data_IF_488714601783
#
_entry.id   IF_488714601783
#
_cell.length_a   1.000
_cell.length_b   1.000
_cell.length_c   1.000
_cell.angle_alpha   90.00
_cell.angle_beta   90.00
_cell.angle_gamma   90.00
#
_symmetry.space_group_name_H-M   'P 1'
#
loop_
_entity.id
_entity.type
_entity.pdbx_description
1 polymer ?
#
# COMPACT_ATOMS: atom_id res chain seq x y z
N UNK A 1 16.98 -66.37 -5.56
CA UNK A 1 18.02 -65.48 -6.17
C UNK A 1 16.76 -64.23 -7.16
N UNK A 2 15.68 -64.57 -7.59
CA UNK A 2 14.89 -63.49 -7.95
C UNK A 2 14.76 -61.73 -7.51
N UNK A 3 15.25 -62.03 -6.07
CA UNK A 3 14.22 -61.23 -4.86
C UNK A 3 15.69 -60.05 -5.15
N UNK A 4 16.69 -60.48 -5.57
CA UNK A 4 18.41 -59.78 -5.36
C UNK A 4 18.02 -58.95 -7.08
N UNK A 5 17.93 -59.69 -8.14
CA UNK A 5 18.00 -59.02 -9.49
C UNK A 5 16.62 -57.90 -9.40
N UNK A 6 15.38 -58.07 -8.87
CA UNK A 6 14.46 -57.36 -8.63
C UNK A 6 15.19 -55.84 -8.23
N UNK A 7 15.49 -56.15 -6.95
CA UNK A 7 15.70 -55.10 -6.13
C UNK A 7 17.30 -54.00 -6.80
N UNK A 8 18.15 -54.58 -7.92
CA UNK A 8 19.21 -54.34 -8.61
C UNK A 8 18.61 -53.68 -9.76
N UNK A 9 18.02 -54.16 -10.17
CA UNK A 9 16.46 -53.42 -11.28
C UNK A 9 16.47 -52.51 -11.07
N UNK A 10 15.45 -52.02 -9.75
CA UNK A 10 14.79 -51.03 -9.06
C UNK A 10 15.91 -49.62 -8.90
N UNK A 11 16.78 -50.03 -7.96
CA UNK A 11 18.08 -49.05 -7.91
C UNK A 11 18.26 -48.59 -8.99
N UNK A 12 18.76 -49.65 -9.95
CA UNK A 12 19.32 -48.78 -11.41
C UNK A 12 18.46 -48.04 -11.61
N UNK A 13 17.25 -47.91 -12.26
CA UNK A 13 15.93 -47.17 -12.71
C UNK A 13 16.17 -45.95 -11.46
N UNK A 14 15.91 -45.97 -10.69
CA UNK A 14 16.00 -44.76 -9.75
C UNK A 14 16.86 -44.11 -9.79
N UNK A 15 17.94 -44.87 -9.52
CA UNK A 15 19.46 -43.51 -10.20
C UNK A 15 19.46 -43.06 -11.37
N UNK A 16 19.02 -43.58 -12.43
CA UNK A 16 18.51 -42.76 -13.67
C UNK A 16 17.88 -41.72 -13.71
N UNK A 17 16.72 -42.31 -13.33
CA UNK A 17 15.47 -41.28 -13.03
C UNK A 17 16.09 -40.14 -12.06
N UNK A 18 16.72 -40.41 -10.68
CA UNK A 18 17.48 -39.20 -10.08
C UNK A 18 18.39 -38.36 -10.45
N UNK A 19 19.06 -38.85 -11.91
CA UNK A 19 20.00 -37.82 -12.61
C UNK A 19 19.37 -37.38 -13.47
N UNK A 20 18.12 -37.74 -14.08
CA UNK A 20 17.61 -37.23 -15.50
C UNK A 20 16.54 -35.68 -14.82
N UNK A 21 16.49 -36.02 -13.92
CA UNK A 21 15.75 -34.73 -12.83
C UNK A 21 16.42 -33.89 -12.46
N UNK A 22 17.45 -34.37 -11.73
CA UNK A 22 18.84 -32.90 -11.51
C UNK A 22 18.92 -32.67 -12.52
N UNK A 23 19.90 -33.12 -14.21
CA UNK A 23 19.71 -32.30 -15.28
C UNK A 23 18.67 -31.81 -15.87
N UNK A 24 17.55 -32.00 -15.14
CA UNK A 24 16.27 -30.89 -15.86
C UNK A 24 16.24 -29.87 -14.63
N UNK A 25 16.60 -30.14 -13.34
CA UNK A 25 16.68 -28.67 -12.54
C UNK A 25 18.04 -27.96 -13.06
N UNK A 26 18.76 -28.25 -13.32
CA UNK A 26 20.04 -27.80 -13.56
C UNK A 26 19.88 -27.03 -14.44
N UNK A 27 19.68 -27.58 -15.83
CA UNK A 27 19.22 -26.43 -17.26
C UNK A 27 18.00 -25.58 -16.57
N UNK A 28 17.30 -25.71 -15.36
CA UNK A 28 16.13 -24.76 -15.56
C UNK A 28 16.87 -23.67 -13.70
N UNK A 29 18.13 -24.00 -13.61
CA UNK A 29 18.63 -23.14 -12.67
C UNK A 29 19.12 -21.66 -13.04
N UNK A 30 18.40 -20.55 -12.59
CA UNK A 30 18.97 -19.56 -12.99
C UNK A 30 19.80 -18.69 -12.42
N UNK A 31 21.03 -18.47 -12.52
CA UNK A 31 22.01 -18.05 -11.72
C UNK A 31 21.80 -16.77 -11.55
N UNK A 32 20.54 -16.43 -10.25
CA UNK A 32 20.71 -14.85 -9.83
C UNK A 32 21.55 -13.32 -9.59
N UNK A 33 22.94 -14.01 -9.51
CA UNK A 33 24.34 -13.59 -8.91
C UNK A 33 24.21 -12.39 -10.18
N UNK A 34 24.01 -12.72 -11.52
CA UNK A 34 24.39 -12.00 -12.70
C UNK A 34 23.51 -10.65 -12.92
N UNK A 35 22.51 -10.58 -12.14
CA UNK A 35 20.89 -9.88 -12.77
C UNK A 35 21.93 -8.46 -11.52
N UNK A 36 22.44 -8.30 -10.88
CA UNK A 36 22.61 -7.29 -9.91
C UNK A 36 24.22 -6.21 -10.73
N UNK A 37 24.77 -6.78 -11.72
CA UNK A 37 25.91 -6.36 -12.70
C UNK A 37 25.54 -5.45 -13.77
N UNK A 38 24.14 -6.05 -14.11
CA UNK A 38 23.51 -4.95 -14.93
C UNK A 38 23.03 -4.19 -14.66
N UNK A 39 21.98 -3.69 -13.92
CA UNK A 39 21.87 -2.50 -12.86
C UNK A 39 22.92 -1.69 -12.53
N UNK A 40 23.90 -2.17 -11.48
CA UNK A 40 25.23 -1.01 -11.34
C UNK A 40 25.58 -0.22 -12.27
N UNK A 41 25.53 -0.55 -13.62
CA UNK A 41 25.83 0.10 -15.23
C UNK A 41 25.29 1.13 -15.52
N UNK A 42 23.95 1.43 -14.86
CA UNK A 42 23.03 2.85 -15.25
C UNK A 42 22.92 3.68 -14.10
N UNK A 43 23.86 3.36 -12.86
CA UNK A 43 24.16 4.97 -12.26
C UNK A 43 25.11 5.39 -12.02
N UNK A 44 26.08 6.34 -12.46
CA UNK A 44 26.99 7.13 -12.54
C UNK A 44 27.16 8.01 -10.91
N UNK A 45 28.30 6.30 -10.01
CA UNK A 45 28.25 7.69 -8.51
C UNK A 45 29.01 6.55 -7.74
N UNK A 46 30.65 6.65 -8.03
CA UNK A 46 31.46 5.78 -7.73
C UNK A 46 31.55 6.09 -6.10
N UNK A 47 31.69 4.75 -5.76
CA UNK A 47 32.52 4.62 -4.29
C UNK A 47 32.92 3.07 -4.39
N UNK A 48 34.53 2.45 -4.18
CA UNK A 48 34.93 1.67 -3.60
C UNK A 48 34.57 0.43 -3.35
N UNK A 49 35.27 -1.02 -3.57
CA UNK A 49 34.85 -2.03 -3.69
C UNK A 49 35.39 -3.04 -2.47
N UNK A 50 34.58 -3.13 -1.38
CA UNK A 50 35.01 -4.25 -0.09
C UNK A 50 34.12 -4.81 0.53
N UNK A 51 32.74 -5.31 0.29
CA UNK A 51 32.09 -5.77 0.78
C UNK A 51 31.16 -7.02 -0.10
N UNK A 52 31.71 -7.37 -0.16
CA UNK A 52 31.54 -8.49 -1.22
C UNK A 52 30.00 -9.49 -0.93
N UNK A 53 29.71 -10.07 -0.15
CA UNK A 53 28.99 -10.50 0.33
C UNK A 53 27.63 -10.19 1.25
N UNK A 54 26.86 -8.98 1.61
CA UNK A 54 26.51 -8.50 2.28
C UNK A 54 25.37 -7.56 0.94
N UNK A 55 25.85 -6.98 -0.10
CA UNK A 55 25.51 -6.44 -0.88
C UNK A 55 24.57 -7.23 -2.10
N UNK A 56 24.28 -8.47 -1.94
CA UNK A 56 24.03 -9.26 -3.07
C UNK A 56 22.11 -9.74 -2.47
N UNK A 57 21.93 -9.17 -1.17
CA UNK A 57 20.52 -9.34 -0.55
C UNK A 57 20.17 -7.92 -1.15
N UNK A 58 20.44 -7.19 -0.81
CA UNK A 58 20.03 -5.81 -1.15
C UNK A 58 20.11 -5.39 -2.47
N UNK A 59 20.42 -6.11 -3.16
CA UNK A 59 20.46 -5.84 -4.46
C UNK A 59 19.04 -6.26 -5.22
N UNK A 60 18.36 -7.59 -4.66
CA UNK A 60 17.33 -8.04 -4.78
C UNK A 60 16.29 -7.41 -3.97
N UNK A 61 16.24 -6.79 -2.71
CA UNK A 61 15.40 -5.97 -2.19
C UNK A 61 15.57 -4.86 -2.71
N UNK A 62 15.88 -4.16 -3.16
CA UNK A 62 16.09 -2.82 -3.65
C UNK A 62 15.52 -2.77 -5.12
N UNK A 63 15.08 -3.53 -5.75
CA UNK A 63 13.82 -3.99 -7.10
C UNK A 63 13.02 -3.74 -6.46
N UNK A 64 12.43 -4.99 -5.84
CA UNK A 64 11.31 -5.08 -4.92
C UNK A 64 10.74 -3.41 -4.44
N UNK A 65 11.89 -2.51 -3.58
CA UNK A 65 11.61 -1.50 -3.04
C UNK A 65 11.56 -0.72 -3.81
N UNK A 66 12.02 -0.40 -5.53
CA UNK A 66 11.89 0.26 -6.23
C UNK A 66 10.26 0.06 -7.40
N UNK A 67 10.62 -0.94 -7.47
CA UNK A 67 8.76 -1.02 -7.48
C UNK A 67 7.79 -0.66 -6.92
N UNK A 68 8.03 -0.86 -5.10
CA UNK A 68 6.67 -0.46 -4.27
C UNK A 68 7.04 1.19 -4.33
N UNK A 69 8.44 1.75 -4.57
CA UNK A 69 8.30 3.27 -4.37
C UNK A 69 7.53 3.45 -5.73
N UNK A 70 8.04 3.06 -6.71
CA UNK A 70 7.23 3.26 -8.12
C UNK A 70 5.73 3.26 -7.98
N UNK A 71 5.13 2.63 -7.42
CA UNK A 71 3.75 1.84 -6.95
C UNK A 71 3.09 3.30 -6.18
N UNK A 72 3.69 3.33 -5.00
CA UNK A 72 3.31 4.52 -4.10
C UNK A 72 3.57 5.97 -4.63
N UNK A 73 4.62 6.22 -5.32
CA UNK A 73 4.42 7.69 -6.15
C UNK A 73 3.48 7.78 -6.98
N UNK A 74 2.53 6.81 -8.01
CA UNK A 74 1.67 6.55 -8.88
C UNK A 74 0.66 6.72 -8.16
N UNK A 75 -0.12 5.80 -6.88
CA UNK A 75 -1.05 5.69 -5.83
C UNK A 75 -1.30 7.72 -5.09
N UNK A 76 -0.18 8.15 -4.79
CA UNK A 76 -0.07 9.40 -4.66
C UNK A 76 -0.61 10.07 -5.42
N UNK A 77 -0.32 10.73 -6.57
CA UNK A 77 -0.34 11.28 -8.16
C UNK A 77 -1.75 11.12 -8.28
N UNK A 78 -2.71 9.89 -8.22
CA UNK A 78 -3.55 9.77 -8.46
C UNK A 78 -4.42 10.27 -7.47
N UNK A 79 -3.97 9.95 -6.01
CA UNK A 79 -4.88 10.61 -4.49
C UNK A 79 -4.86 12.24 -5.19
N UNK A 80 -3.68 12.69 -5.52
CA UNK A 80 -3.34 14.64 -5.58
C UNK A 80 -4.54 14.95 -6.65
N UNK A 81 -4.69 14.37 -8.15
CA UNK A 81 -5.32 14.28 -8.64
C UNK A 81 -7.19 14.67 -8.41
N UNK A 82 -7.64 13.39 -7.93
CA UNK A 82 -9.10 13.43 -7.30
C UNK A 82 -9.17 14.69 -6.02
N UNK A 83 -8.39 14.75 -5.21
CA UNK A 83 -8.28 15.62 -3.81
C UNK A 83 -8.01 17.26 -4.42
N UNK A 84 -7.72 17.56 -5.77
CA UNK A 84 -7.78 18.84 -6.43
C UNK A 84 -9.11 19.56 -6.38
N UNK A 85 -9.88 18.67 -6.67
CA UNK A 85 -11.19 19.15 -7.15
C UNK A 85 -11.68 19.87 -8.48
N UNK A 86 -10.33 19.01 -9.37
CA UNK A 86 -9.97 19.47 -11.18
C UNK A 86 -10.86 18.71 -11.86
N UNK A 87 -11.89 17.47 -11.42
CA UNK A 87 -12.13 16.74 -12.05
C UNK A 87 -13.97 16.88 -11.97
N UNK A 88 -14.80 17.25 -12.72
CA UNK A 88 -16.45 16.51 -13.15
C UNK A 88 -16.50 15.13 -12.91
N UNK A 89 -17.24 14.91 -12.05
CA UNK A 89 -17.60 13.25 -11.38
C UNK A 89 -16.69 12.28 -11.83
N UNK A 90 -15.97 11.00 -11.27
CA UNK A 90 -15.12 10.38 -11.53
C UNK A 90 -16.01 9.60 -12.44
N UNK A 91 -15.29 8.85 -14.14
CA UNK A 91 -15.67 8.43 -15.05
C UNK A 91 -15.90 6.86 -14.18
N UNK A 92 -16.48 5.67 -14.93
CA UNK A 92 -16.52 4.52 -15.00
C UNK A 92 -15.50 3.89 -14.78
N UNK A 93 -14.90 4.56 -15.67
CA UNK A 93 -13.04 3.75 -15.58
C UNK A 93 -12.20 4.59 -14.30
N UNK A 94 -12.14 5.97 -13.72
CA UNK A 94 -11.67 6.30 -12.83
C UNK A 94 -12.22 5.45 -11.39
N UNK A 95 -13.71 4.99 -11.63
CA UNK A 95 -14.46 4.28 -10.49
C UNK A 95 -13.54 2.48 -10.35
N UNK A 96 -13.29 2.15 -11.20
CA UNK A 96 -12.62 0.46 -11.58
C UNK A 96 -11.19 0.94 -11.13
N UNK A 97 -10.43 2.07 -10.94
CA UNK A 97 -8.97 2.11 -11.40
C UNK A 97 -9.02 1.84 -9.73
N UNK A 98 -10.17 3.08 -9.01
CA UNK A 98 -10.17 3.87 -7.63
C UNK A 98 -10.30 2.14 -6.77
N UNK A 99 -11.14 1.72 -7.22
CA UNK A 99 -11.57 0.01 -6.22
C UNK A 99 -10.56 -0.67 -6.00
N UNK A 100 -9.75 -1.27 -7.50
CA UNK A 100 -8.37 -1.79 -7.31
C UNK A 100 -7.19 -1.41 -6.95
N UNK A 101 -7.26 -0.53 -7.32
CA UNK A 101 -5.45 0.40 -6.67
C UNK A 101 -5.71 0.88 -4.97
N UNK A 102 -6.54 1.60 -4.67
CA UNK A 102 -7.25 2.27 -3.84
C UNK A 102 -8.21 1.63 -2.60
N UNK A 103 -7.95 0.91 -2.21
CA UNK A 103 -9.18 0.47 -0.52
C UNK A 103 -9.82 1.62 -0.35
N UNK A 104 -11.12 1.71 -0.97
CA UNK A 104 -12.05 2.14 -0.54
C UNK A 104 -11.51 2.93 1.46
N UNK A 105 -11.27 4.03 1.67
CA UNK A 105 -11.10 3.96 3.38
C UNK A 105 -12.57 2.79 3.54
N UNK A 106 -12.50 1.85 4.62
CA UNK A 106 -12.87 0.80 5.03
C UNK A 106 -14.44 1.79 6.01
N UNK A 107 -15.44 2.41 5.13
CA UNK A 107 -16.47 2.42 6.02
C UNK A 107 -17.13 1.17 6.42
N UNK A 108 -16.67 0.49 7.48
CA UNK A 108 -17.07 -0.58 8.51
C UNK A 108 -18.83 -0.82 7.77
N UNK A 109 -18.49 -2.34 6.96
CA UNK A 109 -19.71 -3.04 6.42
C UNK A 109 -19.79 -3.92 7.97
N UNK A 110 -20.52 -4.41 8.98
CA UNK A 110 -21.88 -5.56 8.81
C UNK A 110 -23.02 -5.32 9.49
N UNK A 111 -24.23 -5.02 8.81
CA UNK A 111 -24.88 -6.11 8.59
C UNK A 111 -26.17 -5.61 8.16
N UNK A 112 -27.25 -6.48 7.75
CA UNK A 112 -28.11 -6.25 6.27
C UNK A 112 -29.65 -6.59 6.83
N UNK A 113 -30.55 -5.07 6.39
CA UNK A 113 -31.91 -5.43 6.35
C UNK A 113 -32.31 -3.54 6.15
N UNK A 114 -33.33 -3.66 4.72
CA UNK A 114 -33.62 -2.87 4.42
C UNK A 114 -33.31 -1.31 3.78
N UNK A 115 -33.30 -1.20 2.80
CA UNK A 115 -32.54 0.33 2.21
C UNK A 115 -32.80 1.55 2.76
N UNK A 116 -32.10 2.52 3.19
CA UNK A 116 -32.31 3.76 2.07
C UNK A 116 -31.18 4.27 1.14
N UNK A 117 -31.73 4.40 -0.06
CA UNK A 117 -31.33 6.51 -0.47
C UNK A 117 -30.05 6.47 -0.51
N UNK A 118 -29.20 6.66 -1.77
CA UNK A 118 -28.02 7.15 -2.08
C UNK A 118 -28.56 9.14 -1.35
N UNK A 119 -27.93 9.66 -1.04
CA UNK A 119 -27.81 10.99 -0.24
C UNK A 119 -26.77 11.32 -0.15
N UNK A 120 -26.09 12.04 -1.07
CA UNK A 120 -24.79 13.18 -1.15
C UNK A 120 -25.92 13.81 0.24
N UNK A 121 -25.90 14.19 1.17
CA UNK A 121 -26.12 15.14 2.52
C UNK A 121 -25.03 14.97 3.49
N UNK A 122 -24.39 16.60 3.59
CA UNK A 122 -24.18 16.63 5.03
C UNK A 122 -25.67 16.97 5.77
N UNK A 123 -25.67 15.83 6.64
CA UNK A 123 -27.23 16.59 7.53
C UNK A 123 -26.56 17.75 8.02
N UNK A 124 -27.54 18.20 8.08
CA UNK A 124 -27.02 19.81 8.52
C UNK A 124 -27.40 19.58 10.65
N UNK A 125 -26.93 18.38 10.85
CA UNK A 125 -27.74 18.30 12.15
C UNK A 125 -26.26 17.19 13.00
N UNK A 126 -25.40 16.76 12.81
CA UNK A 126 -24.12 16.08 12.99
C UNK A 126 -23.25 17.25 14.03
N UNK A 127 -23.12 17.06 15.23
CA UNK A 127 -21.94 17.71 15.84
C UNK A 127 -21.14 17.05 16.19
N UNK A 128 -19.93 17.58 15.89
CA UNK A 128 -18.64 17.35 15.80
C UNK A 128 -17.65 17.33 17.23
N UNK A 129 -17.35 16.32 17.71
CA UNK A 129 -16.72 16.30 18.87
C UNK A 129 -14.99 16.18 18.96
N UNK A 130 -13.89 17.07 18.85
CA UNK A 130 -12.69 17.08 19.16
C UNK A 130 -12.70 16.72 20.40
N UNK A 131 -10.98 15.94 20.57
CA UNK A 131 -10.30 15.62 21.45
C UNK A 131 -9.24 16.42 21.60
N UNK A 132 -8.70 17.15 22.61
CA UNK A 132 -7.35 18.03 22.88
C UNK A 132 -6.98 18.14 23.83
N UNK A 133 -6.06 18.16 24.38
CA UNK A 133 -5.31 18.69 25.43
C UNK A 133 -5.39 19.78 26.16
N UNK A 134 -5.06 19.88 27.43
CA UNK A 134 -5.83 21.23 28.03
C UNK A 134 -4.64 22.46 27.72
N UNK A 135 -6.02 23.81 27.28
CA UNK A 135 -4.63 24.80 26.53
C UNK A 135 -5.83 25.87 25.90
N UNK A 136 -5.16 26.89 25.70
CA UNK A 136 -5.80 27.78 24.88
C UNK A 136 -5.90 27.40 23.06
N UNK A 137 -7.27 26.94 22.61
CA UNK A 137 -7.36 27.33 21.49
C UNK A 137 -8.30 28.15 20.63
N UNK A 138 -7.68 28.48 19.29
CA UNK A 138 -8.78 29.00 18.70
C UNK A 138 -9.79 28.48 17.58
N UNK A 139 -10.89 28.51 17.42
CA UNK A 139 -11.81 27.59 17.11
C UNK A 139 -12.19 28.48 16.04
N UNK A 140 -11.61 28.28 14.71
CA UNK A 140 -12.78 29.06 13.16
C UNK A 140 -13.43 27.63 12.69
N UNK A 141 -14.46 28.50 12.18
CA UNK A 141 -15.79 27.50 11.90
C UNK A 141 -15.95 28.69 10.23
N UNK A 142 -16.33 27.68 9.39
CA UNK A 142 -16.60 28.98 8.02
C UNK A 142 -17.76 27.95 6.96
N UNK A 143 -18.34 28.81 6.14
CA UNK A 143 -19.21 27.61 4.90
C UNK A 143 -18.86 28.62 4.09
N UNK A 144 -18.81 27.83 2.65
CA UNK A 144 -18.45 28.62 1.61
C UNK A 144 -19.60 29.37 1.69
N UNK A 145 -19.07 31.14 1.12
CA UNK A 145 -19.87 31.95 0.58
C UNK A 145 -20.25 33.16 2.19
N UNK A 146 -19.67 32.16 3.34
CA UNK A 146 -20.15 33.22 4.36
C UNK A 146 -18.66 33.60 5.42
N UNK A 147 -18.68 34.70 6.14
CA UNK A 147 -17.66 35.09 7.05
C UNK A 147 -17.48 33.44 8.04
N UNK A 148 -16.05 33.83 7.87
CA UNK A 148 -15.56 32.74 9.14
C UNK A 148 -15.86 33.55 10.59
N UNK A 149 -16.15 32.48 11.19
CA UNK A 149 -16.64 33.03 12.91
C UNK A 149 -15.21 31.94 13.75
N UNK A 150 -14.35 33.20 14.35
CA UNK A 150 -13.34 32.54 15.15
C UNK A 150 -13.77 32.99 16.84
N UNK A 151 -13.48 31.45 17.46
CA UNK A 151 -13.98 31.67 18.77
C UNK A 151 -12.65 30.84 19.49
N UNK A 152 -12.25 31.64 20.51
CA UNK A 152 -11.34 31.42 21.68
C UNK A 152 -11.37 30.67 22.67
N UNK A 153 -10.98 29.59 23.21
CA UNK A 153 -11.79 28.77 24.44
C UNK A 153 -10.43 28.27 25.45
N UNK A 154 -10.62 28.62 26.07
CA UNK A 154 -9.51 28.25 27.41
C UNK A 154 -10.14 26.49 27.75
N UNK A 155 -9.46 25.50 27.56
CA UNK A 155 -9.71 24.08 28.26
C UNK A 155 -9.05 23.41 29.30
N UNK A 156 -9.96 23.20 30.02
CA UNK A 156 -9.07 22.35 31.51
C UNK A 156 -9.03 20.91 31.26
N UNK A 157 -8.18 20.43 31.83
CA UNK A 157 -8.55 19.26 32.06
C UNK A 157 -9.98 18.10 32.53
N UNK A 158 -10.54 17.26 31.74
CA UNK A 158 -11.93 17.15 31.75
C UNK A 158 -12.82 17.88 31.14
N UNK A 159 -12.41 19.23 30.77
CA UNK A 159 -14.00 20.21 30.88
C UNK A 159 -14.43 19.49 29.45
N UNK A 160 -15.26 20.11 28.66
CA UNK A 160 -15.71 20.25 27.53
C UNK A 160 -16.56 20.99 27.27
N UNK A 161 -16.52 21.80 26.05
CA UNK A 161 -17.21 23.06 25.45
C UNK A 161 -18.20 22.51 24.49
N UNK A 162 -19.35 23.05 24.02
CA UNK A 162 -20.52 22.66 23.44
C UNK A 162 -19.72 24.30 22.36
N UNK A 163 -19.98 24.41 21.13
CA UNK A 163 -19.45 25.53 20.33
C UNK A 163 -20.42 25.56 19.07
N UNK A 164 -21.74 26.72 19.05
CA UNK A 164 -22.39 26.97 18.00
C UNK A 164 -21.99 27.45 17.25
N UNK A 165 -22.00 27.82 16.23
CA UNK A 165 -21.43 28.74 15.07
C UNK A 165 -22.53 29.04 13.86
N UNK A 166 -22.95 30.46 14.11
CA UNK A 166 -24.46 31.01 13.06
C UNK A 166 -23.65 31.07 11.69
N UNK A 167 -24.14 30.61 10.64
CA UNK A 167 -23.66 31.06 9.37
C UNK A 167 -24.72 31.48 8.63
#
# INVERSE_FOLDING_TARGET
>A
MASLTWLDSSLRRSASLGQEVLERATRRAVDWNNVGVALASSTPGGADWTKGVSMKTHARLGVFAAVAGSMAQVTSQCERFYESGCCSEPSDTDRRHLSRFHPAPVSGKITPATAPGNKNGLSPDEDFDIRVPPGTYAVTAGVADSEQQTLLVNLKAGESFKLTFNF
#
